data_IF_947338249912
#
_entry.id   IF_947338249912
#
_cell.length_a   1.000
_cell.length_b   1.000
_cell.length_c   1.000
_cell.angle_alpha   90.00
_cell.angle_beta   90.00
_cell.angle_gamma   90.00
#
_symmetry.space_group_name_H-M   'P 1'
#
loop_
_entity.id
_entity.type
_entity.pdbx_description
1 polymer ?
#
# COMPACT_ATOMS: atom_id res chain seq x y z
N UNK A 1 2.31 2.28 5.01
CA UNK A 1 3.06 1.97 4.12
C UNK A 1 3.67 1.28 3.00
N UNK A 2 3.24 0.04 3.07
CA UNK A 2 3.60 -0.39 1.75
C UNK A 2 2.68 -0.72 1.05
N UNK A 3 1.41 -0.90 1.78
CA UNK A 3 0.40 -1.31 0.61
C UNK A 3 0.09 -2.93 0.57
N UNK A 4 0.71 -3.87 1.70
CA UNK A 4 0.34 -5.04 1.76
C UNK A 4 -0.41 -5.58 2.17
N UNK A 5 -1.45 -6.63 1.63
CA UNK A 5 -2.23 -7.02 2.34
C UNK A 5 -1.79 -8.05 3.26
N UNK A 6 -2.82 -7.99 4.88
CA UNK A 6 -2.30 -8.57 5.99
C UNK A 6 -1.89 -9.89 5.87
N UNK A 7 -2.43 -11.19 4.98
CA UNK A 7 -1.63 -12.45 4.93
C UNK A 7 -0.53 -12.36 3.71
N UNK A 8 -0.04 -11.43 3.09
CA UNK A 8 1.55 -11.10 2.83
C UNK A 8 2.09 -10.64 3.87
N UNK A 9 1.29 -9.86 4.97
CA UNK A 9 2.34 -8.98 5.65
C UNK A 9 3.19 -10.11 7.00
N UNK A 10 2.21 -11.19 7.24
CA UNK A 10 2.20 -12.28 8.09
C UNK A 10 3.47 -13.12 7.42
N UNK A 11 3.30 -13.10 6.45
CA UNK A 11 4.56 -13.90 5.24
C UNK A 11 6.25 -12.80 5.66
N UNK A 12 5.83 -11.83 6.32
CA UNK A 12 7.04 -10.36 5.66
C UNK A 12 8.25 -11.53 6.19
N UNK A 13 9.49 -11.03 5.44
CA UNK A 13 10.82 -11.78 5.71
C UNK A 13 12.06 -10.28 5.62
N UNK A 14 12.50 -9.84 6.42
CA UNK A 14 13.10 -8.47 6.22
C UNK A 14 14.50 -9.39 5.49
N UNK A 15 14.75 -10.46 5.18
CA UNK A 15 16.28 -10.30 4.50
C UNK A 15 15.79 -10.84 3.14
N UNK A 16 14.60 -10.51 2.92
CA UNK A 16 14.33 -10.09 1.43
C UNK A 16 13.87 -8.23 0.84
N UNK A 17 14.42 -7.40 1.89
CA UNK A 17 14.40 -6.58 1.93
C UNK A 17 15.94 -5.83 1.41
N UNK A 18 15.58 -5.16 0.15
CA UNK A 18 16.53 -5.04 -0.87
C UNK A 18 16.90 -3.47 -1.47
N UNK A 19 17.76 -2.71 -1.05
CA UNK A 19 17.80 -1.37 -1.55
C UNK A 19 17.87 -1.11 -2.96
N UNK A 20 17.08 -0.72 -3.88
CA UNK A 20 17.28 -0.58 -5.53
C UNK A 20 17.27 0.80 -5.75
N UNK A 21 18.16 1.84 -5.75
CA UNK A 21 17.92 3.40 -6.54
C UNK A 21 17.56 4.22 -5.17
N UNK A 22 18.24 3.98 -4.40
CA UNK A 22 17.99 4.39 -2.70
C UNK A 22 16.38 4.12 -2.44
N UNK A 23 15.93 3.42 -2.85
CA UNK A 23 14.67 2.91 -2.39
C UNK A 23 14.40 1.78 -2.02
N UNK A 24 14.14 1.07 -0.58
CA UNK A 24 14.19 -0.13 -0.19
C UNK A 24 12.68 -1.01 -0.61
N UNK A 25 13.12 -1.61 -1.31
CA UNK A 25 12.16 -2.86 -1.88
C UNK A 25 11.85 -4.00 -1.07
N UNK A 26 10.63 -4.63 -1.08
CA UNK A 26 10.58 -6.28 -1.05
C UNK A 26 9.67 -6.51 -1.90
N UNK A 27 10.37 -7.90 -2.19
CA UNK A 27 9.90 -8.85 -3.17
C UNK A 27 9.52 -10.02 -2.68
N UNK A 28 8.28 -10.73 -3.43
CA UNK A 28 7.93 -11.98 -2.51
C UNK A 28 6.43 -12.51 -3.46
N UNK A 29 6.10 -13.41 -3.20
CA UNK A 29 4.57 -13.72 -3.82
C UNK A 29 3.52 -13.43 -2.49
N UNK A 30 2.05 -12.98 -3.57
CA UNK A 30 1.43 -13.19 -2.73
C UNK A 30 0.19 -14.62 -2.43
N UNK A 31 0.38 -14.65 -1.19
CA UNK A 31 -0.38 -15.55 -0.50
C UNK A 31 -1.10 -16.23 -1.46
N UNK A 32 -2.43 -15.15 -1.74
CA UNK A 32 -3.44 -16.15 -2.43
C UNK A 32 -3.64 -16.38 -3.46
N UNK A 33 -2.80 -15.83 -4.06
CA UNK A 33 -2.10 -15.86 -6.02
C UNK A 33 -1.20 -16.94 -6.17
N UNK A 34 0.00 -16.61 -5.40
CA UNK A 34 1.01 -17.02 -6.07
C UNK A 34 1.90 -15.85 -6.73
N UNK A 35 0.94 -15.02 -7.31
CA UNK A 35 1.65 -13.99 -8.04
C UNK A 35 2.99 -13.28 -7.23
N UNK A 36 4.04 -12.98 -7.85
CA UNK A 36 5.32 -12.18 -7.66
C UNK A 36 4.72 -10.85 -7.73
N UNK A 37 5.03 -10.22 -6.12
CA UNK A 37 4.80 -8.81 -6.20
C UNK A 37 6.27 -7.94 -5.87
N UNK A 38 6.78 -6.98 -5.99
CA UNK A 38 7.68 -5.61 -5.15
C UNK A 38 6.81 -4.88 -4.58
N UNK A 39 7.13 -4.26 -3.86
CA UNK A 39 6.13 -3.05 -2.81
C UNK A 39 7.21 -2.14 -2.45
N UNK A 40 7.08 -1.21 -2.33
CA UNK A 40 8.11 -0.39 -1.49
C UNK A 40 7.97 0.06 -0.26
N UNK A 41 9.14 -0.12 0.43
CA UNK A 41 9.14 0.71 2.11
C UNK A 41 9.20 1.66 2.21
N UNK A 42 8.44 2.65 2.50
CA UNK A 42 8.18 4.00 2.50
C UNK A 42 9.34 4.05 3.67
N UNK A 43 9.64 5.45 4.19
CA UNK A 43 10.93 5.86 4.98
C UNK A 43 10.47 5.36 6.51
N UNK A 44 8.95 5.86 6.90
CA UNK A 44 8.46 5.71 8.10
C UNK A 44 8.13 4.22 7.85
N UNK A 45 7.67 3.16 7.20
CA UNK A 45 8.20 1.72 7.28
C UNK A 45 9.20 1.26 7.49
N UNK A 46 10.55 1.85 6.96
CA UNK A 46 11.70 1.46 7.55
C UNK A 46 12.33 1.88 8.82
N UNK A 47 11.32 3.07 9.57
CA UNK A 47 11.77 3.27 11.04
C UNK A 47 11.13 1.95 11.79
N UNK A 48 9.80 1.66 11.48
CA UNK A 48 9.11 0.65 12.33
C UNK A 48 10.28 -0.81 11.98
N UNK A 49 10.52 -1.26 11.13
CA UNK A 49 11.51 -2.25 10.73
C UNK A 49 12.62 -2.36 11.77
N UNK A 50 13.37 -1.22 12.01
CA UNK A 50 14.21 -0.93 12.53
C UNK A 50 14.10 -0.70 13.96
N UNK A 51 12.70 -0.44 14.64
CA UNK A 51 12.47 -0.40 15.76
C UNK A 51 12.01 -1.80 16.80
N UNK A 52 11.93 -2.68 15.77
CA UNK A 52 11.58 -3.85 16.11
C UNK A 52 12.61 -4.96 15.48
N UNK A 53 14.07 -4.59 14.98
CA UNK A 53 15.31 -5.40 14.65
C UNK A 53 15.02 -6.27 13.25
N UNK A 54 13.69 -5.60 12.63
CA UNK A 54 13.70 -6.47 11.26
C UNK A 54 12.26 -7.46 11.77
N UNK A 55 11.96 -7.71 12.63
CA UNK A 55 10.64 -8.83 13.39
C UNK A 55 9.67 -8.01 13.60
N UNK A 56 8.54 -7.84 12.92
CA UNK A 56 7.41 -7.25 13.00
C UNK A 56 6.60 -8.14 14.40
N UNK A 57 6.16 -7.20 14.99
CA UNK A 57 5.53 -8.11 16.07
C UNK A 57 3.75 -7.87 15.48
N UNK A 58 3.39 -9.87 15.10
CA UNK A 58 2.29 -9.93 14.58
C UNK A 58 1.81 -10.07 15.21
N UNK A 59 0.51 -9.98 14.91
CA UNK A 59 -0.81 -10.30 16.01
C UNK A 59 -2.34 -10.36 15.36
N UNK A 60 -2.71 -11.25 15.74
CA UNK A 60 -4.12 -11.81 14.81
C UNK A 60 -4.75 -10.77 13.97
N UNK A 61 -5.41 -11.66 12.55
CA UNK A 61 -6.48 -10.54 11.86
C UNK A 61 -7.43 -10.00 12.41
N UNK A 62 -8.20 -9.83 13.59
CA UNK A 62 -9.29 -9.88 14.48
C UNK A 62 -8.18 -8.53 15.49
N UNK A 63 -7.40 -9.12 15.81
CA UNK A 63 -6.96 -8.10 16.73
C UNK A 63 -6.26 -6.55 15.91
N UNK A 64 -5.49 -7.44 15.02
CA UNK A 64 -5.19 -6.02 13.98
C UNK A 64 -6.74 -5.21 13.55
N UNK A 65 -7.57 -5.83 13.14
CA UNK A 65 -8.94 -4.58 12.83
C UNK A 65 -9.98 -4.33 14.09
N UNK A 66 -9.58 -4.63 15.18
CA UNK A 66 -9.85 -3.93 16.09
C UNK A 66 -9.03 -2.78 16.56
N UNK A 67 -7.55 -3.03 16.73
CA UNK A 67 -6.86 -1.61 16.98
C UNK A 67 -7.00 -0.96 15.67
N UNK A 68 -6.98 -1.35 14.61
CA UNK A 68 -7.70 -0.30 13.60
C UNK A 68 -8.98 0.82 13.59
N UNK A 69 -9.80 -0.02 14.38
CA UNK A 69 -11.39 0.62 14.91
C UNK A 69 -10.48 1.53 16.24
N UNK A 70 -9.99 1.53 16.75
CA UNK A 70 -9.14 2.50 17.70
C UNK A 70 -8.55 3.69 17.84
N UNK A 71 -7.58 2.98 16.46
CA UNK A 71 -7.12 4.11 15.91
C UNK A 71 -8.38 5.52 15.11
N UNK A 72 -9.35 5.11 14.28
CA UNK A 72 -10.37 5.37 14.18
C UNK A 72 -11.30 6.11 15.10
N UNK A 73 -11.59 5.84 15.92
CA UNK A 73 -12.45 6.73 16.85
C UNK A 73 -11.64 7.54 17.10
N UNK A 74 -10.43 7.69 18.12
CA UNK A 74 -9.08 8.55 18.69
C UNK A 74 -8.67 9.40 17.38
N UNK A 75 -8.83 9.10 15.92
CA UNK A 75 -8.46 9.77 15.35
C UNK A 75 -9.97 11.01 15.04
N UNK A 76 -11.06 10.33 15.47
CA UNK A 76 -12.18 11.50 14.50
C UNK A 76 -12.56 10.85 13.19
N UNK A 77 -12.24 9.61 13.02
CA UNK A 77 -12.46 9.60 10.99
C UNK A 77 -13.63 8.68 11.00
N UNK A 78 -14.66 9.37 10.43
CA UNK A 78 -15.86 9.16 9.94
C UNK A 78 -15.88 7.93 9.12
N UNK A 79 -14.93 7.52 8.11
CA UNK A 79 -15.17 6.96 7.29
C UNK A 79 -14.51 5.31 8.71
N UNK A 80 -15.04 3.88 8.41
CA UNK A 80 -14.79 2.81 8.97
C UNK A 80 -13.18 2.60 8.06
N UNK A 81 -12.18 2.82 9.06
CA UNK A 81 -10.70 2.06 8.32
C UNK A 81 -10.98 0.21 8.55
N UNK A 82 -10.17 -0.21 7.57
CA UNK A 82 -10.09 -1.71 7.14
C UNK A 82 -8.51 -1.62 6.33
N UNK A 83 -7.77 -2.97 6.58
CA UNK A 83 -6.65 -3.20 5.96
C UNK A 83 -6.89 -2.95 4.64
N UNK A 84 -8.15 -2.91 3.95
CA UNK A 84 -8.63 -2.89 2.59
C UNK A 84 -8.64 -1.84 2.48
N UNK A 85 -9.39 -0.94 3.02
CA UNK A 85 -9.19 0.68 2.95
C UNK A 85 -7.68 0.88 2.78
N UNK A 86 -6.95 0.65 4.08
CA UNK A 86 -5.44 1.10 4.17
C UNK A 86 -4.22 1.14 2.60
N UNK A 87 -4.82 -0.25 2.07
CA UNK A 87 -4.34 -0.83 0.37
C UNK A 87 -5.06 0.50 -0.13
N UNK A 88 -6.06 0.50 -0.42
CA UNK A 88 -6.65 1.31 -1.59
C UNK A 88 -5.94 3.05 -1.46
N UNK A 89 -5.98 3.20 0.24
CA UNK A 89 -5.53 4.44 0.50
C UNK A 89 -4.20 4.79 -0.44
N UNK A 90 -2.84 3.66 -0.07
CA UNK A 90 -1.67 3.67 -0.39
C UNK A 90 -1.64 3.88 -2.02
N UNK A 91 -2.40 2.84 -3.05
CA UNK A 91 -2.60 3.10 -4.52
C UNK A 91 -3.19 4.17 -4.82
N UNK A 92 -4.40 4.67 -4.07
CA UNK A 92 -4.44 6.42 -4.28
C UNK A 92 -3.55 7.11 -4.56
N UNK A 93 -2.32 7.03 -3.48
CA UNK A 93 -1.50 8.21 -3.13
C UNK A 93 -0.22 7.98 -3.94
N UNK A 94 -0.26 6.46 -4.21
CA UNK A 94 0.81 6.43 -5.37
C UNK A 94 0.50 7.04 -6.70
N UNK A 95 -0.85 6.78 -7.29
CA UNK A 95 -1.62 6.99 -8.80
C UNK A 95 -1.40 8.42 -8.85
N UNK A 96 -1.75 9.17 -7.20
CA UNK A 96 -1.84 10.72 -7.30
C UNK A 96 -0.07 11.72 -7.15
N UNK A 97 0.68 10.73 -6.70
CA UNK A 97 2.35 11.28 -7.53
C UNK A 97 3.04 11.05 -8.00
N UNK A 98 2.11 10.77 -9.06
CA UNK A 98 1.95 10.27 -10.93
C UNK A 98 2.97 8.78 -11.31
N UNK A 99 3.11 7.74 -10.13
CA UNK A 99 3.11 6.61 -10.22
C UNK A 99 2.45 5.66 -11.24
N UNK A 100 2.84 5.65 -12.42
CA UNK A 100 2.10 4.53 -13.34
C UNK A 100 1.24 3.31 -12.55
N UNK A 101 0.04 3.33 -13.75
CA UNK A 101 -0.80 2.77 -12.93
C UNK A 101 -0.35 1.05 -13.48
N UNK A 102 0.38 0.18 -13.99
CA UNK A 102 0.75 -0.61 -14.10
C UNK A 102 1.86 -1.14 -12.98
N UNK A 103 2.77 -0.08 -12.74
CA UNK A 103 3.72 0.09 -11.81
C UNK A 103 3.01 -0.24 -10.30
N UNK A 104 1.92 0.93 -9.91
CA UNK A 104 0.83 0.47 -8.74
C UNK A 104 0.35 -0.99 -8.74
N UNK A 105 0.00 -1.38 -9.83
CA UNK A 105 -0.82 -3.12 -9.85
C UNK A 105 0.49 -4.29 -9.59
N UNK A 106 1.46 -4.28 -9.70
CA UNK A 106 2.60 -4.47 -9.61
C UNK A 106 3.21 -4.81 -8.61
N UNK A 107 3.00 -3.28 -7.68
CA UNK A 107 3.49 -2.85 -6.01
C UNK A 107 2.22 -3.80 -5.46
N UNK A 108 1.34 -3.70 -5.83
CA UNK A 108 0.02 -4.49 -4.74
C UNK A 108 -0.03 -6.15 -5.04
N UNK A 109 0.88 -6.89 -6.45
CA UNK A 109 0.45 -7.88 -6.54
C UNK A 109 -0.91 -8.05 -7.57
N UNK A 110 -1.86 -7.33 -8.56
CA UNK A 110 -3.16 -7.41 -8.77
C UNK A 110 -2.33 -8.22 -10.34
N UNK A 111 -3.05 -9.49 -10.32
CA UNK A 111 -3.34 -10.02 -11.59
C UNK A 111 -3.06 -8.98 -12.64
N UNK A 112 -4.13 -8.05 -13.07
CA UNK A 112 -4.22 -7.53 -14.39
C UNK A 112 -4.60 -5.83 -13.34
N UNK A 113 -3.97 -4.82 -14.77
CA UNK A 113 -4.37 -3.58 -14.13
C UNK A 113 -5.78 -2.72 -14.13
N UNK A 114 -7.19 -3.89 -14.58
CA UNK A 114 -8.51 -3.44 -14.49
C UNK A 114 -8.79 -3.41 -13.01
N UNK A 115 -7.89 -4.16 -12.19
CA UNK A 115 -8.14 -3.98 -10.34
C UNK A 115 -8.49 -2.85 -10.09
N UNK A 116 -6.45 -2.14 -10.56
CA UNK A 116 -5.75 -0.90 -10.27
C UNK A 116 -6.98 0.32 -10.69
N UNK A 117 -7.60 0.08 -11.96
CA UNK A 117 -8.22 1.34 -12.30
C UNK A 117 -9.39 1.33 -11.78
N UNK A 118 -9.92 0.28 -11.34
CA UNK A 118 -11.37 0.18 -10.61
C UNK A 118 -11.06 1.45 -9.08
N UNK A 119 -9.98 1.28 -8.45
CA UNK A 119 -9.59 2.19 -7.82
C UNK A 119 -9.66 3.48 -7.83
N UNK A 120 -8.83 3.95 -9.20
CA UNK A 120 -8.83 5.29 -10.02
C UNK A 120 -10.00 5.74 -10.58
N UNK A 121 -10.94 5.28 -11.48
CA UNK A 121 -11.59 5.36 -12.17
C UNK A 121 -12.89 6.13 -11.15
N UNK A 122 -12.67 6.66 -10.12
CA UNK A 122 -13.70 7.74 -9.29
C UNK A 122 -12.79 9.19 -9.69
N UNK A 123 -12.29 9.02 -9.78
CA UNK A 123 -11.50 10.43 -10.57
C UNK A 123 -12.62 11.39 -10.27
N UNK A 124 -12.11 12.33 -8.90
CA UNK A 124 -13.02 13.55 -8.97
C UNK A 124 -12.98 14.71 -10.31
N UNK A 125 -13.77 15.38 -10.68
CA UNK A 125 -13.70 16.62 -11.53
C UNK A 125 -12.71 17.68 -11.40
N UNK A 126 -12.12 17.54 -10.02
CA UNK A 126 -10.66 18.53 -9.62
C UNK A 126 -9.97 17.41 -10.06
N UNK A 127 -9.46 16.54 -10.29
CA UNK A 127 -8.46 15.38 -10.75
C UNK A 127 -8.16 15.84 -12.18
N UNK A 128 -8.68 15.71 -12.68
CA UNK A 128 -8.85 15.92 -14.16
C UNK A 128 -9.47 17.37 -14.64
N UNK A 129 -9.42 18.35 -14.13
CA UNK A 129 -8.85 19.67 -14.41
C UNK A 129 -7.41 20.09 -13.78
N UNK A 130 -7.21 19.49 -12.60
CA UNK A 130 -5.52 19.70 -12.21
C UNK A 130 -4.66 18.85 -13.30
N UNK A 131 -4.91 17.44 -13.82
CA UNK A 131 -3.84 16.88 -14.97
C UNK A 131 -4.16 17.65 -16.08
N UNK A 132 -5.34 18.60 -16.81
CA UNK A 132 -5.09 19.30 -18.06
C UNK A 132 -4.86 20.53 -17.59
N UNK A 133 -4.69 20.71 -16.88
CA UNK A 133 -3.76 22.00 -16.42
C UNK A 133 -2.42 22.16 -16.58
N UNK A 134 -2.09 21.11 -16.11
CA UNK A 134 -0.27 20.55 -16.06
C UNK A 134 0.07 20.45 -17.72
N UNK A 135 -0.55 20.66 -18.39
CA UNK A 135 -0.47 20.32 -20.12
C UNK A 135 -0.74 21.45 -20.81
N UNK A 136 -1.10 22.31 -19.74
CA UNK A 136 -1.25 23.78 -21.02
C UNK A 136 -0.68 25.04 -20.46
N UNK A 137 0.05 24.35 -18.92
CA UNK A 137 1.19 25.15 -18.53
C UNK A 137 2.63 25.14 -19.18
#
# INVERSE_FOLDING_TARGET
STGMAYCDLVQFDNNMVTEMNGVNTYTSNRQKTGIEFTTVILPMGMDVLKKYDGQLPLISNQKYNSYLKEIQRLAKINTTITTHLCRKTYAHNMLNNGVRIETVARLLGHSNTNITQRIYCRQTSETVASEVAQILN
#
